data_IF_268421042372
#
_entry.id   IF_268421042372
#
_cell.length_a   1.000
_cell.length_b   1.000
_cell.length_c   1.000
_cell.angle_alpha   90.00
_cell.angle_beta   90.00
_cell.angle_gamma   90.00
#
_symmetry.space_group_name_H-M   'P 1'
#
loop_
_entity.id
_entity.type
_entity.pdbx_description
1 polymer ?
#
# COMPACT_ATOMS: atom_id res chain seq x y z
N UNK A 1 -21.57 -17.04 2.53
CA UNK A 1 -19.95 -16.57 2.61
C UNK A 1 -19.87 -16.15 4.62
N UNK A 2 -19.11 -17.02 5.44
CA UNK A 2 -19.32 -16.06 7.04
C UNK A 2 -18.05 -15.40 6.88
N UNK A 3 -18.35 -13.80 7.42
CA UNK A 3 -17.10 -12.72 7.76
C UNK A 3 -17.32 -12.90 8.67
N UNK A 4 -15.71 -13.80 9.59
CA UNK A 4 -15.44 -13.74 11.00
C UNK A 4 -14.89 -11.82 11.11
N UNK A 5 -16.13 -11.02 11.27
CA UNK A 5 -15.31 -10.24 12.13
C UNK A 5 -14.49 -10.20 13.72
N UNK A 6 -13.20 -9.43 13.60
CA UNK A 6 -12.29 -9.88 14.47
C UNK A 6 -12.33 -8.38 15.34
N UNK A 7 -13.64 -8.38 15.94
CA UNK A 7 -14.08 -6.79 16.70
C UNK A 7 -12.98 -6.96 17.93
N UNK A 8 -11.89 -7.09 17.95
CA UNK A 8 -10.76 -7.56 19.34
C UNK A 8 -10.04 -6.00 19.50
N UNK A 9 -10.84 -5.53 19.90
CA UNK A 9 -10.26 -4.28 20.81
C UNK A 9 -10.47 -3.05 19.70
N UNK A 10 -10.80 -1.57 19.28
CA UNK A 10 -10.90 -0.81 18.46
C UNK A 10 -9.69 -0.16 18.35
N UNK A 11 -8.61 -0.90 18.03
CA UNK A 11 -6.98 -0.91 17.48
C UNK A 11 -6.98 -1.96 16.30
N UNK A 12 -6.23 -0.89 15.37
CA UNK A 12 -5.94 -1.61 14.40
C UNK A 12 -4.98 -2.78 14.34
N UNK A 13 -5.15 -3.79 13.70
CA UNK A 13 -4.11 -4.57 13.83
C UNK A 13 -3.09 -4.90 13.74
N UNK A 14 -2.08 -5.44 13.74
CA UNK A 14 -0.44 -5.79 13.85
C UNK A 14 -0.10 -5.41 12.72
N UNK A 15 -0.97 -5.60 11.75
CA UNK A 15 -0.88 -5.95 9.99
C UNK A 15 -1.34 -3.92 9.53
N UNK A 16 -2.19 -3.49 10.05
CA UNK A 16 -2.83 -2.48 9.99
C UNK A 16 -1.65 -1.13 9.77
N UNK A 17 -0.80 -1.19 11.00
CA UNK A 17 0.24 0.00 11.31
C UNK A 17 1.43 -0.69 10.78
N UNK A 18 2.44 0.02 10.10
CA UNK A 18 3.91 0.33 9.97
C UNK A 18 4.47 0.67 10.87
N UNK A 19 5.97 0.51 11.29
CA UNK A 19 6.55 0.77 11.90
C UNK A 19 6.25 2.65 12.24
N UNK A 20 5.87 3.35 12.91
CA UNK A 20 6.04 4.67 13.11
C UNK A 20 7.10 5.51 13.13
N UNK A 21 7.87 5.08 12.76
CA UNK A 21 9.53 6.11 13.15
C UNK A 21 9.80 6.39 11.50
N UNK A 22 8.95 6.70 11.10
CA UNK A 22 8.61 7.42 9.86
C UNK A 22 7.84 8.17 9.04
N UNK A 23 8.25 8.87 8.86
CA UNK A 23 7.31 10.63 7.72
C UNK A 23 6.44 9.21 6.95
N UNK A 24 5.73 10.27 6.37
CA UNK A 24 4.41 9.56 6.03
C UNK A 24 3.82 8.39 6.24
N UNK A 25 3.20 8.21 7.94
CA UNK A 25 2.99 6.18 7.68
C UNK A 25 1.31 6.62 7.52
N UNK A 26 1.37 5.32 6.69
CA UNK A 26 0.28 4.65 6.06
C UNK A 26 -0.79 3.57 7.02
N UNK A 27 -1.86 3.78 7.23
CA UNK A 27 -2.67 3.01 7.88
C UNK A 27 -3.34 1.98 6.82
N UNK A 28 -3.52 0.45 7.22
CA UNK A 28 -4.08 0.08 6.57
C UNK A 28 -5.32 -0.42 7.02
N UNK A 29 -6.39 -0.15 7.20
CA UNK A 29 -7.48 -0.28 7.73
C UNK A 29 -8.72 -1.61 6.97
N UNK A 30 -8.02 -2.49 5.80
CA UNK A 30 -8.34 -3.34 5.52
C UNK A 30 -7.47 -4.70 6.07
N UNK A 31 -6.36 -4.26 6.51
CA UNK A 31 -5.24 -5.63 6.96
C UNK A 31 -5.93 -6.64 6.98
N UNK A 32 -7.03 -6.66 7.87
CA UNK A 32 -7.99 -8.01 8.45
C UNK A 32 -8.89 -8.33 7.97
N UNK A 33 -9.34 -7.93 6.47
CA UNK A 33 -10.29 -8.15 5.32
C UNK A 33 -9.48 -9.63 4.60
N UNK A 34 -9.85 -10.69 4.30
CA UNK A 34 -9.04 -11.76 3.86
C UNK A 34 -9.40 -11.15 2.28
N UNK A 35 -8.89 -11.77 1.46
CA UNK A 35 -8.46 -10.99 0.06
C UNK A 35 -8.31 -9.87 -0.26
N UNK A 36 -8.35 -8.81 0.71
CA UNK A 36 -7.85 -7.62 0.08
C UNK A 36 -6.96 -7.43 -0.84
N UNK A 37 -5.91 -8.26 -0.44
CA UNK A 37 -4.81 -8.29 -1.39
C UNK A 37 -4.90 -8.34 -2.91
N UNK A 38 -5.39 -9.46 -3.15
CA UNK A 38 -5.75 -10.36 -4.69
C UNK A 38 -6.85 -9.28 -5.74
N UNK A 39 -7.47 -8.47 -4.85
CA UNK A 39 -8.81 -7.61 -5.06
C UNK A 39 -8.13 -6.60 -6.04
N UNK A 40 -7.12 -5.62 -5.52
CA UNK A 40 -6.41 -4.98 -6.87
C UNK A 40 -4.83 -5.26 -6.98
N UNK A 41 -4.48 -4.76 -8.22
CA UNK A 41 -3.29 -4.85 -8.57
C UNK A 41 -1.98 -3.90 -8.32
N UNK A 42 -3.04 -2.30 -7.33
CA UNK A 42 -2.39 -0.85 -7.71
C UNK A 42 -1.43 -1.47 -5.81
N UNK A 43 -0.28 -0.66 -5.84
CA UNK A 43 0.30 -0.49 -5.05
C UNK A 43 0.49 1.12 -4.45
N UNK A 44 0.95 1.45 -3.37
CA UNK A 44 1.72 2.57 -2.92
C UNK A 44 2.98 1.95 -2.46
N UNK A 45 4.07 2.89 -3.15
CA UNK A 45 5.05 2.37 -2.85
C UNK A 45 5.83 3.83 -2.32
N UNK A 46 6.71 3.62 -1.12
CA UNK A 46 7.13 4.76 -0.57
C UNK A 46 9.11 5.17 -0.66
N UNK A 47 9.14 5.95 -1.48
CA UNK A 47 10.17 6.31 -1.66
C UNK A 47 10.98 7.19 -0.37
N UNK A 48 12.48 6.77 -0.28
CA UNK A 48 13.15 7.30 0.59
C UNK A 48 12.89 7.92 1.54
N UNK A 49 11.41 8.22 2.49
CA UNK A 49 10.93 8.43 3.30
C UNK A 49 10.37 9.68 3.29
N UNK A 50 10.58 10.45 1.79
CA UNK A 50 9.99 11.61 1.05
C UNK A 50 9.11 11.78 0.40
N UNK A 51 8.95 10.69 -0.99
CA UNK A 51 7.30 10.98 -1.54
C UNK A 51 6.88 9.66 -1.48
N UNK A 52 5.17 9.07 -2.08
CA UNK A 52 4.68 8.07 -2.39
C UNK A 52 4.41 8.64 -3.84
N UNK A 53 4.77 7.06 -3.97
CA UNK A 53 3.73 7.11 -5.65
C UNK A 53 2.80 5.89 -5.57
N UNK A 54 2.22 5.81 -6.96
CA UNK A 54 1.29 4.72 -6.86
C UNK A 54 1.61 4.35 -8.03
N UNK A 55 1.52 2.81 -8.13
CA UNK A 55 1.67 2.15 -9.44
C UNK A 55 1.59 0.89 -9.75
N UNK A 56 0.65 0.70 -10.82
CA UNK A 56 0.70 -0.70 -11.18
C UNK A 56 1.09 -1.66 -11.22
N UNK A 57 0.94 -3.42 -10.59
CA UNK A 57 1.90 -4.13 -10.69
C UNK A 57 1.40 -4.79 -11.60
N UNK A 58 1.85 -4.63 -13.20
CA UNK A 58 1.46 -5.44 -14.23
C UNK A 58 1.90 -6.89 -14.22
N UNK A 59 3.22 -7.25 -13.41
CA UNK A 59 4.08 -8.38 -13.34
C UNK A 59 3.20 -9.69 -12.53
N UNK A 60 1.68 -8.96 -11.97
CA UNK A 60 1.21 -10.06 -10.76
C UNK A 60 2.13 -10.71 -9.55
N UNK A 61 2.89 -10.08 -9.19
CA UNK A 61 3.81 -10.75 -8.18
C UNK A 61 3.27 -10.19 -6.93
N UNK A 62 2.68 -11.24 -5.73
CA UNK A 62 2.85 -11.41 -4.83
C UNK A 62 3.59 -10.18 -4.00
N UNK A 63 2.84 -9.03 -3.52
CA UNK A 63 3.38 -7.90 -2.88
C UNK A 63 2.98 -8.09 -1.68
N UNK A 64 3.53 -7.64 -0.35
CA UNK A 64 3.19 -7.30 0.89
C UNK A 64 3.70 -6.25 1.09
N UNK A 65 3.22 -5.63 2.20
CA UNK A 65 3.21 -4.53 2.89
C UNK A 65 4.99 -3.97 3.46
N UNK A 66 5.59 -3.46 3.39
CA UNK A 66 6.88 -3.56 4.01
C UNK A 66 7.99 -4.33 3.06
N UNK A 67 7.34 -4.99 1.66
CA UNK A 67 8.62 -5.43 0.87
C UNK A 67 9.36 -4.24 -0.20
N UNK A 68 10.54 -4.44 -0.38
CA UNK A 68 11.29 -3.62 -0.76
C UNK A 68 11.30 -3.79 -2.64
N UNK A 69 11.06 -3.04 -3.37
CA UNK A 69 10.41 -2.75 -4.72
C UNK A 69 11.64 -1.79 -5.45
N UNK A 70 11.74 -2.33 -6.80
CA UNK A 70 12.41 -1.61 -7.84
C UNK A 70 11.74 -1.16 -8.51
N UNK A 71 11.46 0.27 -8.94
CA UNK A 71 10.55 0.96 -9.97
C UNK A 71 11.31 1.28 -11.24
N UNK A 72 10.81 1.14 -12.16
CA UNK A 72 11.86 1.88 -13.69
C UNK A 72 11.47 3.34 -13.88
N UNK A 73 12.47 4.04 -13.54
CA UNK A 73 12.63 5.71 -13.63
C UNK A 73 13.54 5.97 -15.06
N UNK A 74 12.93 7.16 -15.39
CA UNK A 74 13.90 7.43 -16.51
C UNK A 74 14.15 9.26 -16.35
N UNK A 75 15.76 9.03 -16.14
CA UNK A 75 16.93 7.44 -16.03
C UNK A 75 17.22 6.83 -14.76
N UNK A 76 17.48 5.62 -14.96
CA UNK A 76 17.24 4.96 -13.64
C UNK A 76 16.56 4.13 -13.23
N UNK A 77 16.58 3.82 -11.92
CA UNK A 77 15.77 2.92 -11.20
C UNK A 77 15.70 3.35 -9.67
N UNK A 78 14.32 3.61 -9.28
CA UNK A 78 14.08 3.71 -7.95
C UNK A 78 13.79 3.22 -7.08
N UNK A 79 14.51 3.06 -5.47
CA UNK A 79 14.12 1.57 -4.94
C UNK A 79 13.49 1.85 -3.97
N UNK A 80 12.30 1.49 -3.52
CA UNK A 80 11.36 2.51 -2.44
C UNK A 80 10.25 0.62 -1.56
N UNK A 81 9.69 1.56 -0.78
CA UNK A 81 9.16 0.28 0.15
C UNK A 81 7.51 0.32 -0.21
N UNK A 82 6.81 -1.23 -0.26
CA UNK A 82 5.68 -0.89 -0.34
C UNK A 82 4.99 -0.88 1.15
N UNK A 83 4.10 0.67 1.23
CA UNK A 83 3.58 0.87 2.13
C UNK A 83 2.25 0.45 2.53
N UNK A 84 1.05 0.13 1.12
CA UNK A 84 -0.12 -0.29 1.19
C UNK A 84 -0.44 -1.50 -0.51
N UNK A 85 -0.96 -2.13 -0.04
CA UNK A 85 -2.03 -3.16 -1.02
C UNK A 85 -3.44 -3.08 -1.00
N UNK A 86 -3.80 -3.39 -2.11
CA UNK A 86 -5.24 -3.79 -2.31
C UNK A 86 -6.43 -2.67 -2.51
N UNK A 87 -7.51 -2.82 -2.03
CA UNK A 87 -8.76 -1.88 -2.52
C UNK A 87 -8.37 -0.63 -1.84
N UNK A 88 -7.68 -0.29 -0.96
CA UNK A 88 -7.61 0.98 -0.48
C UNK A 88 -6.43 2.14 -0.97
N UNK A 89 -5.90 1.43 -1.72
CA UNK A 89 -4.84 2.22 -2.80
C UNK A 89 -5.53 2.94 -3.71
N UNK A 90 -6.67 2.36 -4.58
CA UNK A 90 -7.29 3.37 -5.36
C UNK A 90 -7.79 4.74 -4.42
N UNK A 91 -8.77 4.10 -2.97
CA UNK A 91 -9.41 4.83 -2.62
C UNK A 91 -8.42 6.24 -1.75
N UNK A 92 -7.00 6.14 -1.50
CA UNK A 92 -6.12 6.57 -1.15
C UNK A 92 -5.68 7.79 -2.59
N UNK A 93 -6.04 7.32 -3.65
CA UNK A 93 -5.62 7.70 -5.12
C UNK A 93 -6.70 9.21 -5.49
N UNK A 94 -8.14 8.65 -5.02
CA UNK A 94 -9.23 9.45 -4.91
C UNK A 94 -8.94 10.66 -4.20
N UNK A 95 -8.55 10.34 -2.75
CA UNK A 95 -8.80 11.45 -1.93
C UNK A 95 -7.39 12.13 -2.43
N UNK A 96 -6.03 11.87 -2.52
CA UNK A 96 -4.89 12.56 -3.25
C UNK A 96 -5.10 13.20 -4.13
N UNK A 97 -6.85 12.83 -5.29
CA UNK A 97 -7.36 13.59 -6.24
C UNK A 97 -6.24 15.02 -6.99
N UNK A 98 -5.53 14.37 -8.08
CA UNK A 98 -4.88 14.88 -9.13
C UNK A 98 -3.46 15.26 -9.10
N UNK A 99 -2.32 14.58 -8.34
CA UNK A 99 -1.01 14.98 -8.16
C UNK A 99 0.30 13.79 -8.70
N UNK A 100 -0.77 12.33 -8.48
CA UNK A 100 0.21 11.31 -9.00
C UNK A 100 -0.23 10.68 -10.20
N UNK A 101 -0.17 11.19 -11.31
CA UNK A 101 -0.23 10.39 -12.32
C UNK A 101 -0.06 8.80 -12.16
N UNK A 102 -0.46 7.40 -12.73
CA UNK A 102 0.07 6.40 -12.60
C UNK A 102 1.54 6.76 -13.69
N UNK A 103 1.99 6.47 -12.70
CA UNK A 103 3.71 6.21 -13.76
C UNK A 103 3.70 4.36 -13.21
#
# INVERSE_FOLDING_TARGET
MDYKLNNGSGKLCCKGCSRQDKKLNTYDWLADVPNNAEESDMVEVQFKNTRKGYYKNSNKIKLEKGDTVAVEATPGHDIGVVTLTGKLVPLQMKKANNRLMLK
#
